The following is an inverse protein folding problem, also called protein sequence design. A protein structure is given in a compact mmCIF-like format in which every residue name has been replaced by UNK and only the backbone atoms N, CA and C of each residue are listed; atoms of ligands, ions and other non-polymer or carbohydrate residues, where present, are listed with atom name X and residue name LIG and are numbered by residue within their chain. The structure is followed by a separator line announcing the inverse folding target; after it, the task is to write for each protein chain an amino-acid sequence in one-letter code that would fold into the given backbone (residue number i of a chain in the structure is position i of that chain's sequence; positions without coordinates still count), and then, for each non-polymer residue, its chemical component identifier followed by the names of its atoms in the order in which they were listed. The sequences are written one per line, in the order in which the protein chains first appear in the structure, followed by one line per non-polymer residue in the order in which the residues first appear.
data_IF_745050323164
#
_entry.id   IF_745050323164
#
_cell.length_a   1.000
_cell.length_b   1.000
_cell.length_c   1.000
_cell.angle_alpha   90.00
_cell.angle_beta   90.00
_cell.angle_gamma   90.00
#
_symmetry.space_group_name_H-M   'P 1'
#
loop_
_entity.id
_entity.type
_entity.pdbx_description
1 polymer ?
#
# COMPACT_ATOMS: atom_id res chain seq x y z
N UNK A 1 23.11 -68.61 10.93
CA UNK A 1 24.34 -68.13 10.08
C UNK A 1 22.97 -66.96 9.56
N UNK A 2 23.18 -65.86 10.21
CA UNK A 2 22.44 -64.35 9.36
C UNK A 2 23.77 -63.78 8.33
N UNK A 3 23.24 -63.97 7.30
CA UNK A 3 24.22 -63.16 6.07
C UNK A 3 24.15 -61.52 6.22
N UNK A 4 24.95 -61.16 6.69
CA UNK A 4 24.97 -59.46 6.95
C UNK A 4 25.22 -58.85 5.71
N UNK A 5 23.94 -58.24 4.71
CA UNK A 5 23.92 -57.90 3.77
C UNK A 5 24.71 -56.41 4.17
N UNK A 6 26.24 -56.66 3.42
CA UNK A 6 27.04 -55.50 3.34
C UNK A 6 26.55 -54.56 2.34
N UNK A 7 26.15 -53.96 2.80
CA UNK A 7 25.76 -52.98 1.75
C UNK A 7 26.59 -52.23 0.93
N UNK A 8 26.96 -52.47 -0.86
CA UNK A 8 28.64 -52.22 -1.70
C UNK A 8 28.51 -50.23 -0.78
N UNK A 9 29.91 -49.90 -1.03
CA UNK A 9 29.75 -48.39 -0.62
C UNK A 9 29.34 -47.75 -1.99
N UNK A 10 28.57 -46.34 -1.87
CA UNK A 10 28.01 -45.45 -2.88
C UNK A 10 29.09 -45.02 -3.59
N UNK A 11 29.22 -44.92 -4.86
CA UNK A 11 30.46 -44.38 -5.66
C UNK A 11 30.12 -42.96 -5.00
N UNK A 12 31.53 -41.86 -5.73
CA UNK A 12 31.47 -40.77 -5.05
C UNK A 12 30.27 -39.74 -5.86
N UNK A 13 29.91 -40.11 -7.27
CA UNK A 13 29.20 -39.34 -7.57
C UNK A 13 27.87 -39.65 -7.46
N UNK A 14 27.10 -40.68 -7.09
CA UNK A 14 26.27 -41.21 -5.96
C UNK A 14 25.99 -40.64 -5.01
N UNK A 15 27.09 -40.56 -4.03
CA UNK A 15 27.33 -39.65 -3.27
C UNK A 15 26.96 -38.02 -3.06
N UNK A 16 27.39 -36.87 -3.91
CA UNK A 16 27.45 -35.77 -4.80
C UNK A 16 26.42 -35.77 -4.64
N UNK A 17 25.62 -36.84 -5.70
CA UNK A 17 24.40 -36.50 -6.61
C UNK A 17 23.42 -36.08 -5.09
N UNK A 18 23.47 -37.03 -4.08
CA UNK A 18 22.37 -37.36 -2.96
C UNK A 18 22.72 -35.81 -1.77
N UNK A 19 23.84 -35.58 -1.93
CA UNK A 19 24.32 -34.19 -1.02
C UNK A 19 23.74 -33.34 -1.78
N UNK A 20 23.62 -33.33 -3.51
CA UNK A 20 22.99 -32.12 -3.79
C UNK A 20 21.60 -31.90 -3.72
N UNK A 21 21.33 -33.20 -3.98
CA UNK A 21 19.43 -33.14 -3.85
C UNK A 21 19.26 -32.54 -2.40
N UNK A 22 19.43 -33.67 -1.23
CA UNK A 22 19.61 -33.19 0.06
C UNK A 22 19.45 -31.50 0.19
N UNK A 23 20.52 -30.64 -0.28
CA UNK A 23 20.44 -29.36 -0.25
C UNK A 23 20.08 -28.18 -0.70
N UNK A 24 19.33 -28.88 -2.02
CA UNK A 24 18.40 -28.56 -3.16
C UNK A 24 16.86 -28.53 -2.03
N UNK A 25 16.81 -29.62 -1.48
CA UNK A 25 15.24 -29.89 -0.68
C UNK A 25 15.42 -29.31 1.00
N UNK A 26 16.60 -28.84 1.51
CA UNK A 26 16.89 -27.98 2.53
C UNK A 26 16.29 -26.23 2.55
N UNK A 27 17.04 -25.65 1.03
CA UNK A 27 16.61 -24.66 0.58
C UNK A 27 14.92 -24.44 0.30
N UNK A 28 14.67 -25.36 -0.44
CA UNK A 28 13.00 -25.46 -1.29
C UNK A 28 12.21 -25.46 0.06
N UNK A 29 12.78 -25.90 1.44
CA UNK A 29 12.08 -26.25 2.78
C UNK A 29 12.30 -25.04 3.80
N UNK A 30 13.41 -23.94 3.41
CA UNK A 30 13.66 -22.92 3.93
C UNK A 30 12.92 -21.79 3.03
N UNK A 31 12.54 -22.18 1.83
CA UNK A 31 12.28 -20.50 1.14
C UNK A 31 10.21 -21.45 1.26
N UNK A 32 9.86 -22.11 1.76
CA UNK A 32 9.00 -22.67 1.80
C UNK A 32 8.66 -22.18 3.25
N UNK A 33 9.33 -22.34 4.51
CA UNK A 33 8.91 -22.13 5.54
C UNK A 33 8.93 -20.19 5.47
N UNK A 34 9.53 -19.58 5.22
CA UNK A 34 9.40 -18.31 4.92
C UNK A 34 8.28 -17.64 4.12
N UNK A 35 7.63 -18.22 3.16
CA UNK A 35 6.61 -17.84 2.71
C UNK A 35 5.44 -18.27 3.68
N UNK A 36 5.16 -19.03 3.87
CA UNK A 36 4.20 -19.37 5.45
C UNK A 36 4.80 -18.51 6.66
N UNK A 37 5.89 -18.43 6.65
CA UNK A 37 5.93 -17.40 8.52
C UNK A 37 6.20 -16.00 7.59
N UNK A 38 5.33 -15.36 7.79
CA UNK A 38 5.07 -13.94 6.90
C UNK A 38 4.01 -13.35 7.63
N UNK A 39 4.13 -11.93 6.91
CA UNK A 39 3.10 -11.65 7.23
C UNK A 39 1.33 -12.22 6.91
N UNK A 40 0.26 -12.66 7.99
CA UNK A 40 -0.79 -13.05 7.54
C UNK A 40 -1.16 -12.88 5.92
N UNK A 41 -1.74 -13.88 4.98
CA UNK A 41 -3.00 -13.80 3.95
C UNK A 41 -3.81 -12.92 4.41
N UNK A 42 -4.40 -12.64 5.23
CA UNK A 42 -5.36 -11.97 5.42
C UNK A 42 -5.67 -10.34 5.62
N UNK A 43 -3.73 -9.92 5.66
CA UNK A 43 -3.92 -8.74 6.33
C UNK A 43 -4.37 -7.57 4.75
N UNK A 44 -4.50 -6.48 5.14
CA UNK A 44 -5.12 -5.48 4.17
C UNK A 44 -4.06 -5.31 3.30
N UNK A 45 -2.91 -4.82 3.87
CA UNK A 45 -1.68 -4.57 2.57
C UNK A 45 -1.36 -5.38 1.78
N UNK A 46 -1.18 -6.84 2.44
CA UNK A 46 -0.49 -7.83 1.56
C UNK A 46 -1.49 -8.01 0.46
N UNK A 47 -2.99 -8.07 0.85
CA UNK A 47 -4.14 -8.71 0.26
C UNK A 47 -4.40 -7.32 -1.12
N UNK A 48 -3.61 -5.59 -1.07
CA UNK A 48 -3.86 -5.02 -2.03
C UNK A 48 -2.47 -5.79 -3.07
N UNK A 49 -1.00 -5.98 -2.66
CA UNK A 49 -0.21 -5.94 -3.26
C UNK A 49 -0.52 -7.49 -4.17
N UNK A 50 -0.89 -8.77 -3.82
CA UNK A 50 -1.55 -9.70 -4.56
C UNK A 50 -2.40 -9.15 -5.05
N UNK A 51 -3.10 -8.46 -5.29
CA UNK A 51 -4.18 -8.05 -6.83
C UNK A 51 -3.13 -7.28 -7.40
N UNK A 52 -2.38 -6.85 -6.76
CA UNK A 52 -1.56 -5.50 -7.75
C UNK A 52 -0.72 -6.82 -8.55
N UNK A 53 -0.66 -7.25 -8.54
CA UNK A 53 0.67 -8.41 -8.69
C UNK A 53 -0.29 -9.74 -9.75
N UNK A 54 -1.72 -9.78 -9.73
CA UNK A 54 -2.94 -11.07 -10.22
C UNK A 54 -3.62 -9.97 -11.28
N UNK A 55 -3.33 -8.61 -11.57
CA UNK A 55 -3.72 -7.55 -12.53
C UNK A 55 -2.63 -8.11 -13.79
N UNK A 56 -3.84 -8.17 -14.88
CA UNK A 56 -3.04 -8.64 -16.17
C UNK A 56 -2.10 -7.08 -16.40
N UNK A 57 -0.82 -7.61 -17.68
CA UNK A 57 0.05 -7.22 -17.87
C UNK A 57 -0.65 -5.80 -18.33
N UNK A 58 0.00 -4.51 -18.30
CA UNK A 58 -0.34 -3.42 -19.16
C UNK A 58 -1.77 -3.31 -19.04
N UNK A 59 -2.57 -3.60 -17.36
CA UNK A 59 -4.42 -2.90 -17.62
C UNK A 59 -4.48 -1.74 -16.78
N UNK A 60 -3.19 -1.14 -15.96
CA UNK A 60 -3.63 -0.05 -15.24
C UNK A 60 -3.29 0.93 -15.80
N UNK A 61 -3.97 2.22 -16.21
CA UNK A 61 -3.73 3.66 -16.45
C UNK A 61 -2.96 4.34 -15.95
N UNK A 62 -3.52 4.12 -14.47
CA UNK A 62 -2.98 5.51 -13.75
C UNK A 62 -3.00 4.32 -12.49
N UNK A 63 -1.51 4.95 -11.63
CA UNK A 63 -1.45 4.23 -9.81
C UNK A 63 -1.55 5.03 -8.72
N UNK A 64 -2.02 5.09 -8.04
CA UNK A 64 -2.21 6.11 -6.80
C UNK A 64 -1.56 5.07 -5.86
N UNK A 65 -0.10 6.35 -5.05
CA UNK A 65 0.59 6.00 -4.38
C UNK A 65 0.47 6.54 -3.39
N UNK A 66 0.54 6.02 -2.34
CA UNK A 66 0.52 6.17 -0.57
C UNK A 66 -0.11 5.20 0.64
N UNK A 67 -0.22 6.29 1.12
CA UNK A 67 -0.77 5.57 2.50
C UNK A 67 -2.11 5.64 2.62
N UNK A 68 -2.58 5.14 4.23
CA UNK A 68 -4.30 4.88 4.72
C UNK A 68 -4.90 6.39 3.31
N UNK A 69 -4.30 7.47 3.62
CA UNK A 69 -4.76 8.16 2.84
C UNK A 69 -5.10 8.10 1.04
N UNK A 70 -4.32 7.20 0.63
CA UNK A 70 -4.72 6.81 -0.65
C UNK A 70 -6.14 5.25 -0.68
N UNK A 71 -5.76 4.56 0.02
CA UNK A 71 -6.71 3.41 -0.14
C UNK A 71 -7.84 3.45 0.88
N UNK A 72 -8.38 4.49 1.18
CA UNK A 72 -9.65 4.60 2.30
C UNK A 72 -10.00 5.70 1.00
N UNK A 73 -9.73 6.20 0.71
CA UNK A 73 -10.16 7.83 0.02
C UNK A 73 -10.40 7.22 -1.36
N UNK A 74 -10.04 6.80 -2.56
CA UNK A 74 -10.01 6.52 -3.58
C UNK A 74 -10.51 4.63 -4.22
N UNK A 75 -11.86 4.97 -4.67
CA UNK A 75 -12.10 3.78 -5.24
C UNK A 75 -11.86 3.52 -6.89
N UNK A 76 -11.20 3.22 -6.53
CA UNK A 76 -11.06 2.88 -8.51
C UNK A 76 -12.03 2.50 -9.23
N UNK A 77 -12.79 1.07 -8.93
CA UNK A 77 -13.70 0.50 -9.34
C UNK A 77 -14.74 1.96 -9.52
N UNK A 78 -15.18 2.34 -8.99
CA UNK A 78 -16.22 3.72 -8.89
C UNK A 78 -15.64 4.75 -10.29
N UNK A 79 -14.12 5.13 -10.36
CA UNK A 79 -13.67 6.05 -11.07
C UNK A 79 -13.68 5.24 -12.44
N UNK A 80 -13.75 4.28 -12.68
CA UNK A 80 -13.92 3.29 -13.71
C UNK A 80 -15.27 3.62 -14.25
N UNK A 81 -16.25 3.46 -13.37
CA UNK A 81 -17.77 3.56 -13.86
C UNK A 81 -18.03 4.82 -14.21
N UNK A 82 -17.70 5.91 -13.56
CA UNK A 82 -18.28 7.09 -13.60
C UNK A 82 -17.05 8.15 -15.10
N UNK A 83 -16.01 7.31 -15.43
CA UNK A 83 -15.04 7.87 -16.46
C UNK A 83 -13.74 6.95 -17.02
N UNK A 84 -14.18 5.73 -17.00
CA UNK A 84 -13.56 4.77 -17.26
C UNK A 84 -12.20 4.50 -17.30
N UNK A 85 -11.97 5.08 -16.49
CA UNK A 85 -9.89 5.19 -15.58
C UNK A 85 -9.97 3.79 -15.23
N UNK A 86 -9.03 3.12 -15.45
CA UNK A 86 -8.53 1.70 -15.02
C UNK A 86 -7.44 2.41 -14.13
N UNK A 87 -7.78 2.90 -12.47
CA UNK A 87 -6.98 3.15 -11.57
C UNK A 87 -6.59 2.09 -10.60
N UNK A 88 -5.42 2.12 -10.05
CA UNK A 88 -4.86 0.99 -8.81
C UNK A 88 -4.44 1.75 -7.65
N UNK A 89 -5.29 1.58 -6.60
CA UNK A 89 -4.25 2.59 -5.89
C UNK A 89 -3.60 1.03 -4.62
N UNK A 90 -2.00 1.41 -4.97
CA UNK A 90 -1.05 0.77 -4.91
C UNK A 90 -0.47 1.79 -3.53
N UNK A 91 -1.08 0.98 -2.08
CA UNK A 91 -0.81 1.71 -0.95
C UNK A 91 -0.51 1.14 0.01
N UNK A 92 0.16 1.71 0.98
CA UNK A 92 0.33 0.73 2.56
C UNK A 92 -0.14 1.38 3.51
N UNK A 93 -0.53 1.20 4.63
CA UNK A 93 -0.98 1.95 5.59
C UNK A 93 0.17 2.68 6.85
N UNK A 94 0.21 3.82 6.53
CA UNK A 94 1.20 4.54 7.41
C UNK A 94 2.57 4.52 6.90
N UNK A 95 3.09 4.29 5.48
CA UNK A 95 3.57 4.69 4.48
C UNK A 95 4.90 5.70 4.60
N UNK A 96 5.72 5.44 4.53
CA UNK A 96 6.53 7.06 4.53
C UNK A 96 6.78 7.32 3.24
N UNK A 97 6.86 8.15 3.10
CA UNK A 97 7.73 9.12 1.65
C UNK A 97 8.56 8.24 1.01
N UNK A 98 9.42 7.78 1.87
CA UNK A 98 10.82 7.21 1.37
C UNK A 98 10.91 5.96 0.38
N UNK A 99 9.62 5.43 0.65
CA UNK A 99 9.25 4.04 -0.18
C UNK A 99 8.21 4.05 -1.82
N UNK A 100 7.68 5.89 -1.90
CA UNK A 100 7.47 5.86 -3.15
C UNK A 100 7.97 5.46 -4.36
N UNK A 101 9.11 6.17 -4.46
CA UNK A 101 9.90 6.04 -5.56
C UNK A 101 10.42 4.00 -5.69
N UNK A 102 10.06 3.42 -4.43
CA UNK A 102 10.82 1.73 -5.12
C UNK A 102 9.23 1.04 -4.98
N UNK A 103 7.78 1.98 -5.10
CA UNK A 103 6.96 1.36 -5.07
C UNK A 103 6.53 1.69 -6.78
N UNK A 104 6.75 2.60 -6.96
CA UNK A 104 6.81 3.24 -8.95
C UNK A 104 8.13 2.02 -9.32
N UNK A 105 8.95 1.74 -9.23
CA UNK A 105 9.77 0.38 -9.93
C UNK A 105 9.22 -0.93 -9.85
N UNK A 106 8.32 -0.80 -8.78
CA UNK A 106 7.69 -1.95 -8.23
C UNK A 106 6.49 -2.23 -9.77
N UNK A 107 5.91 -1.30 -9.73
CA UNK A 107 4.53 -0.80 -10.77
C UNK A 107 5.23 -1.34 -12.05
N UNK A 108 5.98 -0.86 -12.30
CA UNK A 108 7.16 -0.50 -13.44
C UNK A 108 7.47 -2.24 -13.87
N UNK A 109 7.35 -3.14 -12.81
CA UNK A 109 7.91 -4.45 -13.88
C UNK A 109 6.61 -5.55 -14.51
N UNK A 110 5.41 -4.68 -14.30
CA UNK A 110 4.36 -5.29 -14.70
C UNK A 110 3.28 -4.58 -15.55
N UNK A 111 3.20 -3.74 -15.02
CA UNK A 111 2.57 -2.37 -15.43
C UNK A 111 3.32 -0.99 -15.84
N UNK A 112 2.62 -0.76 -17.16
CA UNK A 112 3.37 0.43 -17.67
C UNK A 112 2.05 1.59 -17.49
N UNK A 113 1.68 2.50 -16.77
CA UNK A 113 0.55 3.65 -16.01
C UNK A 113 1.44 5.01 -17.14
N UNK A 114 0.11 5.56 -17.50
CA UNK A 114 0.41 6.50 -18.06
C UNK A 114 0.57 7.86 -17.00
N UNK A 115 -0.28 7.53 -15.42
CA UNK A 115 -0.27 8.34 -14.94
C UNK A 115 0.04 7.93 -13.11
N UNK A 116 0.94 9.03 -12.94
CA UNK A 116 1.15 8.15 -11.46
C UNK A 116 0.35 9.57 -10.64
N UNK A 117 -0.49 9.27 -9.58
CA UNK A 117 -0.31 9.92 -8.57
C UNK A 117 -0.11 9.66 -6.85
N UNK A 118 0.17 10.87 -6.54
CA UNK A 118 0.96 10.91 -5.12
C UNK A 118 0.63 11.10 -4.26
N UNK A 119 0.06 10.81 -2.88
CA UNK A 119 -0.30 11.23 -1.86
C UNK A 119 0.82 11.83 -0.87
N UNK A 120 0.71 13.52 -0.95
CA UNK A 120 1.70 13.79 0.08
C UNK A 120 1.66 13.90 1.32
N UNK A 121 0.37 13.39 1.77
CA UNK A 121 0.65 13.17 3.49
C UNK A 121 2.11 12.82 4.17
N UNK A 122 2.72 11.61 3.44
CA UNK A 122 4.01 10.90 3.49
C UNK A 122 5.03 12.34 4.27
N UNK A 123 4.78 13.32 3.41
CA UNK A 123 5.89 14.40 3.75
C UNK A 123 5.45 14.70 5.48
N UNK A 124 4.39 14.47 6.13
CA UNK A 124 4.56 14.76 7.62
C UNK A 124 5.21 14.06 8.49
N UNK A 125 5.93 13.06 7.91
CA UNK A 125 6.31 11.71 8.60
C UNK A 125 7.91 11.79 8.28
N UNK A 126 8.60 12.24 9.67
CA UNK A 126 9.99 11.96 9.33
C UNK A 126 10.49 10.83 9.85
N UNK A 127 11.80 10.79 9.73
CA UNK A 127 12.60 9.13 10.04
C UNK A 127 11.79 8.72 11.19
N UNK A 128 12.07 9.13 12.48
CA UNK A 128 11.59 9.02 13.76
C UNK A 128 10.00 8.67 13.67
N UNK A 129 9.46 8.82 13.09
CA UNK A 129 7.97 8.59 12.79
C UNK A 129 7.74 6.99 11.88
N UNK A 130 9.29 6.18 11.36
CA UNK A 130 8.62 4.74 10.78
C UNK A 130 9.55 3.72 11.42
N UNK A 131 8.42 3.34 12.01
CA UNK A 131 7.93 2.20 12.92
C UNK A 131 8.52 0.53 12.04
N UNK A 132 8.55 -0.17 12.74
CA UNK A 132 8.43 -1.43 12.33
C UNK A 132 7.73 -2.25 11.27
N UNK A 133 6.15 -1.65 11.77
CA UNK A 133 5.14 -2.18 11.44
C UNK A 133 5.28 -1.42 9.56
N UNK A 134 5.33 -0.22 9.96
CA UNK A 134 5.13 0.45 8.52
C UNK A 134 6.16 0.17 7.45
N UNK A 135 7.80 -0.56 7.62
CA UNK A 135 8.67 -1.14 7.08
C UNK A 135 7.64 -2.63 6.57
N UNK A 136 7.10 -3.29 7.17
CA UNK A 136 6.69 -4.62 7.20
C UNK A 136 5.75 -4.99 5.71
N UNK A 137 4.87 -3.95 6.24
CA UNK A 137 3.51 -3.66 5.53
C UNK A 137 3.64 -3.40 3.92
N UNK A 138 4.84 -3.23 3.43
CA UNK A 138 5.47 -3.11 2.27
C UNK A 138 6.19 -4.12 1.98
N UNK A 139 7.44 -3.96 2.63
CA UNK A 139 8.61 -5.47 2.18
C UNK A 139 8.16 -6.81 2.23
N UNK A 140 7.42 -7.32 3.62
CA UNK A 140 7.01 -8.34 3.59
C UNK A 140 5.62 -8.90 2.76
N UNK A 141 5.32 -7.29 1.84
CA UNK A 141 4.05 -8.29 0.65
C UNK A 141 4.17 -7.60 -0.46
N UNK A 142 5.73 -7.40 -0.66
CA UNK A 142 6.73 -7.73 -1.78
C UNK A 142 7.00 -8.77 -2.44
N UNK A 143 7.13 -9.09 -3.88
CA UNK A 143 7.77 -10.01 -4.17
C UNK A 143 9.19 -10.18 -4.18
N UNK A 144 9.62 -11.46 -4.22
CA UNK A 144 11.05 -11.25 -3.83
C UNK A 144 11.85 -10.56 -5.14
N UNK A 145 12.64 -10.18 -5.14
CA UNK A 145 13.28 -9.39 -6.33
C UNK A 145 14.72 -8.29 -5.42
N UNK A 146 15.34 -7.76 -6.16
CA UNK A 146 16.43 -6.79 -5.71
C UNK A 146 15.52 -5.88 -5.32
N UNK A 147 14.42 -5.42 -6.19
CA UNK A 147 13.88 -4.43 -5.86
C UNK A 147 13.09 -3.97 -4.05
N UNK A 148 12.40 -5.54 -3.34
CA UNK A 148 12.43 -5.51 -2.15
C UNK A 148 13.71 -5.26 -1.39
N UNK A 149 15.02 -5.99 -1.70
CA UNK A 149 15.94 -6.19 -0.98
C UNK A 149 16.39 -4.84 -1.02
N UNK A 150 16.31 -3.67 -1.84
CA UNK A 150 16.65 -2.64 -1.84
C UNK A 150 16.24 -1.38 -0.92
N UNK A 151 14.35 -1.90 -1.08
CA UNK A 151 13.45 -1.04 0.09
C UNK A 151 13.63 -1.43 1.36
N UNK A 152 14.43 -2.90 1.58
CA UNK A 152 14.32 -2.95 2.78
C UNK A 152 15.93 -2.31 3.27
N UNK A 153 16.99 -2.66 2.88
CA UNK A 153 18.67 -1.88 3.00
C UNK A 153 18.04 0.12 3.06
N UNK A 154 17.33 0.36 2.04
CA UNK A 154 16.87 2.18 2.46
C UNK A 154 16.15 2.03 3.36
N UNK A 155 15.01 0.97 4.11
CA UNK A 155 14.47 1.32 5.26
C UNK A 155 14.93 1.51 6.77
N UNK A 156 16.12 0.35 6.83
CA UNK A 156 16.98 0.15 7.41
C UNK A 156 17.95 1.05 7.90
N UNK A 157 18.19 2.04 6.61
CA UNK A 157 19.34 3.01 6.81
C UNK A 157 18.15 4.34 6.94
N UNK A 158 17.06 4.34 6.87
CA UNK A 158 16.37 5.81 6.91
C UNK A 158 15.73 5.61 8.35
N UNK A 159 15.53 4.29 8.99
CA UNK A 159 14.59 3.98 9.85
C UNK A 159 15.51 4.44 11.67
N UNK A 160 14.72 5.63 12.35
CA UNK A 160 15.44 6.22 13.36
C UNK A 160 14.84 5.28 14.57
N UNK A 161 13.93 4.45 14.60
CA UNK A 161 13.83 3.34 15.86
C UNK A 161 12.33 3.73 16.05
N UNK A 162 11.72 4.84 15.18
CA UNK A 162 10.58 4.90 16.07
C UNK A 162 9.21 3.72 16.37
N UNK A 163 8.43 3.91 17.61
CA UNK A 163 7.73 2.78 18.00
C UNK A 163 6.67 3.27 17.64
N UNK A 164 5.56 2.03 17.01
CA UNK A 164 4.28 1.89 16.58
C UNK A 164 3.24 2.77 17.52
N UNK A 165 3.86 3.32 19.08
CA UNK A 165 2.88 4.33 19.81
C UNK A 165 1.92 5.47 19.04
N UNK A 166 1.88 6.00 17.76
CA UNK A 166 1.48 6.92 17.10
C UNK A 166 0.40 6.56 16.36
N UNK A 167 0.18 5.17 15.80
CA UNK A 167 -1.18 5.17 15.01
C UNK A 167 -2.23 4.12 15.30
N UNK A 168 -2.40 4.09 16.66
CA UNK A 168 -3.19 3.52 17.46
C UNK A 168 -4.30 4.14 17.10
N UNK A 169 -4.55 4.64 15.99
CA UNK A 169 -6.20 4.87 15.43
C UNK A 169 -6.09 4.16 14.32
N UNK A 170 -5.70 3.05 13.85
CA UNK A 170 -5.97 2.64 12.84
C UNK A 170 -6.14 1.03 13.49
N UNK A 171 -7.75 0.77 13.07
CA UNK A 171 -8.31 -0.27 14.45
C UNK A 171 -8.39 -1.32 13.18
N UNK A 172 -7.39 -1.88 12.65
CA UNK A 172 -7.77 -3.22 11.96
C UNK A 172 -7.61 -4.04 12.73
N UNK A 173 -7.74 -4.62 13.86
CA UNK A 173 -7.32 -5.21 15.08
C UNK A 173 -5.95 -6.74 14.34
N UNK A 174 -5.83 -6.16 13.23
CA UNK A 174 -4.02 -7.15 13.06
C UNK A 174 -2.81 -6.61 13.09
N UNK A 175 -2.70 -5.32 13.65
CA UNK A 175 -1.92 -4.74 14.12
C UNK A 175 -1.19 -5.30 15.18
N UNK A 176 -1.56 -6.22 15.82
CA UNK A 176 -0.99 -6.84 16.93
C UNK A 176 0.16 -8.23 16.22
N UNK A 177 0.65 -8.72 14.82
CA UNK A 177 0.95 -9.37 14.72
C UNK A 177 2.91 -8.19 14.51
N UNK A 178 2.71 -7.01 14.13
CA UNK A 178 3.38 -6.19 13.83
C UNK A 178 3.86 -5.43 14.37
N UNK A 179 3.47 -4.80 15.84
CA UNK A 179 3.56 -4.22 16.83
C UNK A 179 4.42 -5.10 17.95
N UNK A 180 5.37 -4.31 18.13
CA UNK A 180 6.32 -5.08 19.35
C UNK A 180 7.60 -5.32 19.38
N UNK A 181 8.30 -4.44 17.93
CA UNK A 181 9.89 -4.68 17.82
C UNK A 181 10.19 -3.41 17.38
N UNK A 182 12.00 -2.97 17.64
CA UNK A 182 11.89 -1.78 17.52
C UNK A 182 13.08 -2.26 15.84
N UNK A 183 12.88 -1.25 15.23
CA UNK A 183 13.97 -1.24 13.54
C UNK A 183 15.17 -2.09 14.01
N UNK A 184 15.90 -1.81 15.45
CA UNK A 184 17.20 -1.78 15.90
C UNK A 184 17.32 -3.29 16.24
N UNK A 185 16.41 -4.07 16.52
CA UNK A 185 16.41 -5.43 17.11
C UNK A 185 16.49 -7.01 16.29
N UNK A 186 16.83 -6.62 15.02
CA UNK A 186 17.45 -7.78 14.73
C UNK A 186 16.56 -7.10 12.78
N UNK A 187 17.81 -6.51 12.31
CA UNK A 187 17.59 -6.11 10.59
C UNK A 187 17.95 -7.54 10.07
N UNK A 188 18.15 -9.05 10.38
CA UNK A 188 17.60 -10.11 9.70
C UNK A 188 16.36 -10.56 9.25
N UNK A 189 15.67 -10.17 10.20
CA UNK A 189 14.55 -10.21 10.46
C UNK A 189 13.15 -10.03 8.97
N UNK A 190 14.34 -8.95 8.18
CA UNK A 190 13.50 -8.53 7.50
C UNK A 190 13.92 -9.40 6.00
N UNK A 191 15.33 -9.60 6.20
CA UNK A 191 15.34 -10.53 4.84
C UNK A 191 14.99 -12.17 5.04
N UNK A 192 14.53 -12.78 6.60
CA UNK A 192 14.44 -13.82 6.75
C UNK A 192 12.81 -13.55 7.70
N UNK A 193 12.21 -13.67 6.80
CA UNK A 193 10.65 -13.31 7.74
C UNK A 193 10.02 -15.01 8.60
N UNK A 194 10.97 -15.77 9.11
CA UNK A 194 10.35 -17.00 9.98
C UNK A 194 11.19 -16.55 11.15
N UNK A 195 12.24 -15.76 11.07
CA UNK A 195 12.46 -15.29 12.74
C UNK A 195 11.55 -14.45 13.55
N UNK A 196 10.87 -13.63 12.43
CA UNK A 196 9.61 -12.48 13.26
C UNK A 196 8.85 -13.58 13.50
N UNK A 197 8.33 -13.93 12.81
CA UNK A 197 6.58 -14.85 12.72
C UNK A 197 6.56 -16.14 12.94
N UNK A 198 7.73 -16.80 13.23
CA UNK A 198 8.01 -17.58 13.76
C UNK A 198 6.76 -18.48 15.07
N UNK A 199 6.29 -17.59 16.00
CA UNK A 199 5.66 -17.22 17.13
C UNK A 199 4.06 -17.13 16.10
N UNK A 200 3.81 -17.20 15.63
CA UNK A 200 2.54 -17.27 14.38
C UNK A 200 1.80 -18.84 14.84
N UNK A 201 2.63 -19.67 14.96
CA UNK A 201 1.87 -21.04 15.30
C UNK A 201 1.51 -21.41 16.57
N UNK A 202 2.11 -20.80 17.90
CA UNK A 202 1.97 -21.00 19.07
C UNK A 202 0.41 -19.52 19.92
N UNK A 203 0.67 -18.45 18.93
CA UNK A 203 -0.48 -17.73 19.08
C UNK A 203 -1.47 -18.08 18.18
N UNK A 204 -1.35 -19.54 17.18
CA UNK A 204 -2.54 -19.85 17.25
C UNK A 204 -3.33 -19.00 15.68
N UNK A 205 -2.47 -17.83 15.29
CA UNK A 205 -2.74 -17.25 14.28
C UNK A 205 -2.21 -17.92 12.66
N UNK A 206 -1.58 -19.00 12.34
CA UNK A 206 -1.17 -19.70 11.29
C UNK A 206 -2.77 -20.06 10.48
N UNK A 207 -2.77 -19.83 9.41
CA UNK A 207 -4.15 -20.17 8.91
C UNK A 207 -3.94 -21.79 8.07
N UNK A 208 -5.03 -22.09 7.31
CA UNK A 208 -5.08 -23.44 6.28
C UNK A 208 -4.13 -22.09 5.09
N UNK A 209 -4.67 -20.91 4.89
CA UNK A 209 -4.20 -19.94 3.54
C UNK A 209 -3.05 -19.56 3.43
N UNK A 210 -2.08 -19.33 5.11
CA UNK A 210 -1.05 -19.48 5.07
C UNK A 210 -0.33 -20.54 4.76
N UNK A 211 -0.70 -21.58 5.22
CA UNK A 211 0.08 -23.24 4.97
C UNK A 211 0.13 -23.25 3.38
N UNK A 212 -1.20 -23.19 2.76
CA UNK A 212 -1.29 -23.62 1.19
C UNK A 212 -0.62 -22.26 0.65
N UNK A 213 -0.15 -21.50 0.67
CA UNK A 213 0.09 -20.17 0.32
C UNK A 213 -1.30 -19.84 -0.38
N UNK A 214 -2.38 -19.65 -0.20
CA UNK A 214 -3.33 -19.03 -0.89
C UNK A 214 -3.35 -17.29 -0.78
N UNK A 215 -3.27 -17.16 -1.90
CA UNK A 215 -3.20 -15.49 -1.70
C UNK A 215 -4.40 -14.55 -2.05
N UNK A 216 -4.88 -14.77 -0.54
CA UNK A 216 -5.94 -13.65 -0.61
C UNK A 216 -6.18 -12.36 -1.39
N UNK A 217 -6.85 -11.61 -2.31
CA UNK A 217 -6.86 -10.46 -2.97
C UNK A 217 -7.89 -9.71 -2.47
N UNK A 218 -7.19 -8.19 -2.60
CA UNK A 218 -7.78 -7.27 -2.64
C UNK A 218 -9.03 -7.20 -3.53
N UNK A 219 -10.32 -7.24 -3.70
CA UNK A 219 -11.41 -6.78 -4.61
C UNK A 219 -11.81 -5.75 -5.67
N UNK A 220 -11.40 -4.70 -4.71
CA UNK A 220 -11.87 -3.48 -4.98
C UNK A 220 -10.30 -2.63 -5.47
N UNK A 221 -9.55 -3.51 -6.19
CA UNK A 221 -8.81 -2.26 -7.00
C UNK A 221 -7.48 -1.52 -6.06
N UNK A 222 -7.69 -2.15 -4.61
CA UNK A 222 -6.62 -1.40 -3.81
C UNK A 222 -7.55 -0.62 -2.65
N UNK A 223 -8.63 -0.39 -3.02
CA UNK A 223 -9.75 0.38 -1.93
C UNK A 223 -9.99 -1.06 -0.73
N UNK A 224 -9.79 0.28 0.49
CA UNK A 224 -9.93 -0.59 1.62
C UNK A 224 -11.16 -0.41 2.57
N UNK A 225 -12.06 -0.78 2.35
CA UNK A 225 -13.37 -1.01 3.05
C UNK A 225 -13.35 -1.85 4.10
N UNK A 226 -14.08 -1.51 5.13
CA UNK A 226 -14.38 -2.61 6.25
C UNK A 226 -15.34 -1.52 7.74
N UNK A 227 -15.54 -2.14 8.50
CA UNK A 227 -16.94 -1.72 9.11
C UNK A 227 -17.07 0.09 9.47
N UNK A 228 -15.57 -0.01 9.92
CA UNK A 228 -15.08 1.64 10.42
C UNK A 228 -15.75 2.90 9.36
N UNK A 229 -15.45 2.04 8.11
CA UNK A 229 -15.73 3.04 6.70
C UNK A 229 -16.82 3.20 6.66
N UNK A 230 -17.79 2.69 7.33
CA UNK A 230 -19.18 2.54 7.31
C UNK A 230 -20.28 3.34 8.11
N UNK A 231 -19.25 4.23 8.81
CA UNK A 231 -19.64 4.64 9.93
C UNK A 231 -19.58 6.21 10.21
N UNK A 232 -20.42 7.03 10.73
CA UNK A 232 -19.63 8.86 10.25
C UNK A 232 -19.47 9.09 11.60
N UNK A 233 -18.55 9.84 11.78
CA UNK A 233 -18.19 10.67 13.23
C UNK A 233 -17.86 12.36 12.53
N UNK A 234 -18.30 12.67 12.94
CA UNK A 234 -18.28 14.63 13.17
C UNK A 234 -16.66 14.83 13.11
N UNK A 235 -16.47 15.78 12.39
CA UNK A 235 -14.73 16.53 12.19
C UNK A 235 -14.91 17.64 12.67
N UNK A 236 -13.77 18.05 12.86
CA UNK A 236 -13.60 19.53 12.65
C UNK A 236 -12.61 20.20 10.73
N UNK A 237 -13.23 21.08 10.60
CA UNK A 237 -12.84 21.08 9.59
C UNK A 237 -11.05 21.42 9.61
N UNK A 238 -10.38 21.72 8.35
CA UNK A 238 -8.95 21.54 8.30
C UNK A 238 -8.86 22.88 8.80
N UNK A 239 -7.39 23.60 9.17
CA UNK A 239 -7.13 24.56 9.84
C UNK A 239 -6.32 24.86 8.46
N UNK A 240 -6.82 25.82 7.98
CA UNK A 240 -5.94 26.49 6.73
C UNK A 240 -5.36 27.90 7.26
N UNK A 241 -3.99 27.84 6.24
CA UNK A 241 -2.83 28.77 6.37
C UNK A 241 -2.24 28.89 4.60
N UNK A 242 -2.07 29.96 4.80
CA UNK A 242 -1.23 30.48 3.68
C UNK A 242 0.34 30.61 3.62
N UNK A 243 0.85 30.53 5.22
CA UNK A 243 2.12 30.64 5.75
C UNK A 243 2.95 29.44 4.80
N UNK A 244 4.33 28.87 5.70
CA UNK A 244 5.16 28.01 5.09
C UNK A 244 6.21 27.83 6.32
N UNK A 245 6.07 26.77 6.40
CA UNK A 245 6.80 25.89 7.64
C UNK A 245 7.82 24.74 6.87
N UNK A 246 9.63 24.95 7.41
CA UNK A 246 10.45 24.16 7.08
C UNK A 246 9.98 22.81 6.95
N UNK A 247 10.39 21.91 6.18
CA UNK A 247 10.19 20.72 6.30
C UNK A 247 11.38 20.02 7.24
N UNK A 248 11.30 18.89 7.81
CA UNK A 248 12.27 18.49 8.34
C UNK A 248 13.30 17.93 6.89
N UNK A 249 14.89 18.17 7.26
CA UNK A 249 15.96 17.71 6.12
C UNK A 249 15.85 16.83 5.81
N UNK A 250 15.38 15.62 6.21
CA UNK A 250 15.25 14.52 5.75
C UNK A 250 14.04 13.80 4.69
N UNK A 251 13.25 14.43 5.13
CA UNK A 251 11.67 14.50 4.67
C UNK A 251 12.08 15.43 3.11
N UNK A 252 12.85 16.61 3.33
CA UNK A 252 12.82 17.47 2.41
C UNK A 252 13.81 16.68 1.09
N UNK A 253 14.74 15.97 1.60
CA UNK A 253 16.07 15.49 0.99
C UNK A 253 14.77 14.16 0.02
N UNK A 254 14.16 13.07 0.90
CA UNK A 254 13.40 11.75 0.56
C UNK A 254 12.64 12.72 -1.08
N UNK A 255 11.72 13.89 -0.64
CA UNK A 255 10.78 14.33 -1.68
C UNK A 255 11.65 15.05 -2.73
N UNK A 256 12.68 15.65 -2.54
CA UNK A 256 13.67 15.48 -3.87
C UNK A 256 14.36 14.22 -4.40
N UNK A 257 14.76 13.65 -3.86
CA UNK A 257 15.17 12.41 -4.52
C UNK A 257 13.96 11.52 -5.35
N UNK A 258 13.01 11.81 -5.18
CA UNK A 258 11.48 11.56 -5.74
C UNK A 258 11.36 12.26 -6.47
N UNK A 259 10.85 13.14 -6.62
CA UNK A 259 11.10 14.13 -7.54
C UNK A 259 12.54 14.87 -8.79
N UNK A 260 13.64 13.56 -8.43
CA UNK A 260 14.52 13.50 -9.32
C UNK A 260 14.41 11.96 -9.88
N UNK A 261 13.25 11.24 -9.66
CA UNK A 261 13.31 9.92 -9.97
C UNK A 261 11.88 10.09 -11.11
N UNK A 262 10.72 10.92 -10.85
CA UNK A 262 10.11 11.41 -11.39
C UNK A 262 10.39 12.45 -13.14
N UNK A 263 11.48 12.97 -12.53
CA UNK A 263 12.16 13.78 -13.83
C UNK A 263 12.81 12.67 -14.65
N UNK A 264 13.31 11.38 -14.56
CA UNK A 264 13.67 10.60 -15.35
C UNK A 264 12.49 9.48 -15.61
N UNK A 265 11.32 9.57 -15.15
CA UNK A 265 10.68 8.60 -16.42
C UNK A 265 10.25 8.99 -18.01
N UNK A 266 9.75 8.69 -18.65
CA UNK A 266 9.65 8.99 -20.61
C UNK A 266 8.54 10.18 -20.55
N UNK A 267 8.54 11.01 -21.55
CA UNK A 267 7.88 11.78 -21.72
C UNK A 267 6.43 11.64 -21.79
N UNK A 268 5.86 10.09 -22.03
CA UNK A 268 4.77 9.71 -22.08
C UNK A 268 3.86 9.33 -20.30
N UNK A 269 4.92 9.35 -19.37
CA UNK A 269 4.52 9.76 -17.90
C UNK A 269 4.03 11.11 -17.22
N UNK A 270 2.92 11.16 -17.17
CA UNK A 270 2.14 12.13 -16.25
C UNK A 270 2.89 11.71 -14.21
N UNK A 271 2.59 13.09 -13.89
CA UNK A 271 2.58 12.92 -11.97
C UNK A 271 1.66 14.02 -11.63
N UNK A 272 0.81 13.69 -10.74
CA UNK A 272 0.00 14.34 -9.81
C UNK A 272 0.01 13.76 -8.48
N UNK A 273 0.64 15.00 -7.58
CA UNK A 273 0.61 15.08 -6.39
C UNK A 273 -0.82 15.34 -5.64
N UNK A 274 -1.08 15.11 -5.10
CA UNK A 274 -2.23 15.11 -4.30
C UNK A 274 -2.09 15.44 -2.64
N UNK A 275 -3.10 15.92 -1.90
CA UNK A 275 -3.12 15.94 -0.73
C UNK A 275 -4.79 15.78 -0.16
N UNK A 276 -5.09 14.49 -0.24
CA UNK A 276 -6.56 14.44 0.75
C UNK A 276 -7.09 14.39 1.42
N UNK A 277 -8.36 15.17 1.54
CA UNK A 277 -9.00 15.76 2.16
C UNK A 277 -9.00 15.34 3.54
N UNK A 278 -8.54 16.18 5.06
CA UNK A 278 -8.96 15.64 6.35
C UNK A 278 -8.77 16.69 7.40
N UNK A 279 -9.18 16.38 8.90
CA UNK A 279 -9.19 17.72 9.60
C UNK A 279 -7.47 17.97 10.07
N UNK A 280 -6.91 18.55 9.03
CA UNK A 280 -5.59 18.69 9.11
C UNK A 280 -5.28 19.65 10.67
N UNK A 281 -4.41 19.70 11.29
CA UNK A 281 -4.03 20.83 12.36
C UNK A 281 -3.20 21.95 12.10
N UNK A 282 -2.85 22.97 13.15
CA UNK A 282 -2.28 23.95 12.58
C UNK A 282 -0.70 23.45 12.53
N UNK A 283 -0.20 23.75 11.61
CA UNK A 283 1.34 23.04 11.53
C UNK A 283 1.36 22.05 10.48
N UNK A 284 0.47 21.43 9.88
CA UNK A 284 0.40 20.78 9.22
C UNK A 284 0.09 21.33 7.67
N UNK A 285 -0.53 22.73 7.58
CA UNK A 285 -0.89 23.12 6.33
C UNK A 285 0.20 23.98 5.93
N UNK A 286 0.85 23.85 7.02
CA UNK A 286 2.53 25.42 6.45
C UNK A 286 3.50 24.65 5.95
N UNK A 287 3.73 22.99 6.56
CA UNK A 287 4.48 21.87 5.52
C UNK A 287 4.37 21.74 4.58
N UNK A 288 3.15 21.40 4.50
CA UNK A 288 2.54 21.15 3.22
C UNK A 288 2.44 22.19 2.07
N UNK A 289 2.26 23.45 2.29
CA UNK A 289 2.66 24.43 1.87
C UNK A 289 4.10 24.51 0.58
N UNK A 290 4.78 24.04 1.96
CA UNK A 290 6.28 24.38 1.69
C UNK A 290 6.67 22.90 0.49
N UNK A 291 6.45 21.74 0.81
CA UNK A 291 5.71 20.75 0.13
C UNK A 291 5.48 20.86 -1.30
N UNK A 292 4.33 21.30 -1.50
CA UNK A 292 3.46 21.86 -2.80
C UNK A 292 4.73 22.76 -3.48
N UNK A 293 5.24 23.72 -3.25
CA UNK A 293 6.26 24.88 -3.85
C UNK A 293 7.31 24.29 -4.10
N UNK A 294 8.14 23.25 -3.13
CA UNK A 294 8.85 22.19 -4.06
C UNK A 294 8.58 20.96 -5.19
N UNK A 295 7.67 21.07 -5.17
CA UNK A 295 7.02 20.10 -6.39
C UNK A 295 6.78 21.09 -7.58
N UNK A 296 5.78 21.62 -7.13
CA UNK A 296 5.65 23.06 -8.13
C UNK A 296 6.80 23.42 -8.81
N UNK A 297 7.77 23.94 -7.66
CA UNK A 297 8.67 24.43 -8.91
C UNK A 297 9.71 23.41 -9.76
N UNK A 298 9.26 22.24 -9.75
CA UNK A 298 9.38 20.86 -10.16
C UNK A 298 9.21 20.63 -11.62
N UNK A 299 8.08 21.53 -11.83
CA UNK A 299 6.78 21.28 -13.14
C UNK A 299 5.95 20.87 -12.71
N UNK A 300 5.53 19.97 -11.71
CA UNK A 300 4.44 19.07 -11.42
C UNK A 300 3.38 19.85 -10.32
N UNK A 301 2.11 19.32 -11.19
CA UNK A 301 0.69 19.66 -10.53
C UNK A 301 0.95 19.24 -9.29
N UNK A 302 -0.09 19.65 -8.12
CA UNK A 302 -0.26 19.56 -6.82
C UNK A 302 -1.74 19.97 -6.20
N UNK A 303 -2.72 18.92 -6.56
CA UNK A 303 -3.92 19.38 -6.02
C UNK A 303 -4.14 18.90 -4.44
N UNK A 304 -4.52 20.26 -4.05
CA UNK A 304 -4.64 20.41 -2.32
C UNK A 304 -6.26 20.17 -1.78
N UNK A 305 -6.94 18.78 -1.93
CA UNK A 305 -8.54 19.17 -1.27
C UNK A 305 -8.64 19.25 -0.09
N UNK A 306 -7.97 19.84 0.51
CA UNK A 306 -8.20 20.73 2.29
C UNK A 306 -8.42 22.37 1.94
N UNK A 307 -8.13 22.75 0.77
CA UNK A 307 -8.74 23.78 -0.24
C UNK A 307 -9.70 24.09 0.60
N UNK A 308 -10.58 25.38 1.06
CA UNK A 308 -11.92 25.24 1.00
C UNK A 308 -12.92 25.34 -0.19
N UNK A 309 -12.60 26.12 -1.29
CA UNK A 309 -12.93 25.84 -2.46
C UNK A 309 -13.48 24.54 -3.45
N UNK A 310 -12.29 24.00 -3.18
CA UNK A 310 -11.89 22.11 -3.13
C UNK A 310 -12.39 21.52 -2.71
N UNK A 311 -12.31 21.61 -1.40
CA UNK A 311 -13.66 21.07 -0.64
C UNK A 311 -14.89 21.10 -0.37
N UNK A 312 -15.23 22.29 -1.10
CA UNK A 312 -16.63 22.64 -1.36
C UNK A 312 -17.18 21.82 -2.75
N UNK A 313 -16.29 21.73 -3.24
CA UNK A 313 -16.71 21.12 -5.15
C UNK A 313 -16.81 19.93 -4.73
N UNK A 314 -15.32 19.38 -4.37
CA UNK A 314 -15.74 17.87 -3.52
C UNK A 314 -17.52 17.46 -3.13
N UNK A 315 -17.79 18.55 -2.52
CA UNK A 315 -19.05 18.05 -1.89
C UNK A 315 -18.71 17.82 -0.46
N UNK A 316 -17.39 18.06 0.49
CA UNK A 316 -17.62 17.24 1.49
C UNK A 316 -18.39 18.04 2.67
N UNK A 317 -19.24 16.69 3.36
CA UNK A 317 -19.55 17.55 4.47
C UNK A 317 -18.97 16.68 6.01
N UNK A 318 -18.04 17.37 6.55
CA UNK A 318 -17.08 17.23 7.63
C UNK A 318 -17.87 16.73 8.72
N UNK A 319 -19.24 16.55 9.07
CA UNK A 319 -20.33 15.79 9.87
C UNK A 319 -20.46 14.48 9.89
N UNK A 320 -20.62 13.92 8.85
CA UNK A 320 -21.10 13.14 7.86
C UNK A 320 -20.13 12.10 7.23
N UNK A 321 -19.24 12.73 6.15
CA UNK A 321 -18.06 12.00 5.55
C UNK A 321 -16.71 11.39 5.80
N UNK A 322 -16.81 11.45 7.35
CA UNK A 322 -15.60 10.81 8.10
C UNK A 322 -15.69 10.04 9.49
N UNK A 323 -14.92 9.00 9.08
CA UNK A 323 -15.10 8.17 10.63
C UNK A 323 -14.15 8.03 11.44
N UNK A 324 -13.01 9.20 11.54
CA UNK A 324 -12.16 9.48 12.24
C UNK A 324 -11.80 11.05 11.86
N UNK A 325 -10.61 11.72 12.49
CA UNK A 325 -9.92 12.97 12.33
C UNK A 325 -9.16 12.49 10.27
N UNK A 326 -8.77 11.86 10.46
CA UNK A 326 -7.83 11.32 9.09
C UNK A 326 -7.89 10.32 8.27
N UNK A 327 -9.31 10.00 8.03
CA UNK A 327 -10.05 9.54 7.19
C UNK A 327 -11.70 9.62 6.47
N UNK A 328 -11.82 9.76 5.57
CA UNK A 328 -13.30 9.57 5.36
C UNK A 328 -13.94 8.31 5.26
N UNK A 329 -15.44 8.20 5.44
CA UNK A 329 -16.14 6.73 5.33
C UNK A 329 -16.16 6.97 3.60
N UNK A 330 -16.93 6.12 3.61
CA UNK A 330 -17.56 5.36 2.22
C UNK A 330 -18.15 6.55 1.62
N UNK A 331 -19.30 7.13 2.32
CA UNK A 331 -19.58 8.76 1.01
C UNK A 331 -18.83 9.72 1.28
N UNK A 332 -17.98 10.04 1.86
CA UNK A 332 -16.96 11.08 1.46
C UNK A 332 -15.81 10.47 0.45
N UNK A 333 -15.62 9.08 0.52
CA UNK A 333 -14.47 8.59 -0.28
C UNK A 333 -15.18 8.16 -1.45
N UNK A 334 -16.57 8.14 -1.78
CA UNK A 334 -17.11 8.20 -3.22
C UNK A 334 -17.38 10.11 -3.78
N UNK A 335 -17.79 10.89 -3.08
CA UNK A 335 -17.60 12.08 -3.14
C UNK A 335 -16.21 12.30 -3.97
N UNK A 336 -14.94 12.02 -3.07
CA UNK A 336 -13.92 12.33 -3.55
C UNK A 336 -13.20 11.80 -4.67
N UNK A 337 -13.71 10.09 -4.71
CA UNK A 337 -13.22 8.81 -6.02
C UNK A 337 -13.98 10.14 -7.34
N UNK A 338 -15.12 10.69 -6.93
CA UNK A 338 -15.74 11.19 -8.27
C UNK A 338 -15.42 12.73 -8.61
N UNK A 339 -14.76 13.79 -8.12
CA UNK A 339 -14.24 14.54 -8.01
C UNK A 339 -12.67 14.69 -8.63
N UNK A 340 -11.89 13.30 -8.10
CA UNK A 340 -10.34 12.99 -8.32
C UNK A 340 -10.90 12.74 -9.92
N UNK A 341 -11.86 11.63 -10.03
CA UNK A 341 -11.71 11.36 -11.16
C UNK A 341 -12.31 11.95 -12.67
N UNK A 342 -12.65 13.08 -12.01
CA UNK A 342 -13.11 13.85 -13.38
C UNK A 342 -12.09 15.05 -13.47
N UNK A 343 -11.41 15.46 -12.64
CA UNK A 343 -10.68 16.01 -12.31
C UNK A 343 -9.58 15.57 -13.38
N UNK A 344 -9.11 14.49 -13.30
CA UNK A 344 -7.79 13.48 -14.11
C UNK A 344 -9.08 13.53 -15.34
N UNK A 345 -9.69 13.21 -15.92
CA UNK A 345 -10.18 12.95 -16.87
C UNK A 345 -10.10 14.28 -17.86
N UNK A 346 -10.20 15.36 -17.22
CA UNK A 346 -10.33 16.90 -17.78
C UNK A 346 -8.85 17.59 -17.84
N UNK A 347 -7.81 16.77 -17.06
CA UNK A 347 -7.09 17.57 -17.02
C UNK A 347 -5.55 16.79 -18.38
N UNK A 348 -5.99 15.10 -18.13
CA UNK A 348 -4.99 14.44 -17.91
C UNK A 348 -5.18 13.33 -19.40
N UNK A 349 -4.89 13.52 -20.13
CA UNK A 349 -5.14 12.44 -21.61
C UNK A 349 -5.32 10.71 -21.19
N UNK A 350 -6.36 10.45 -20.47
CA UNK A 350 -6.45 9.48 -20.13
C UNK A 350 -7.79 8.66 -20.75
N UNK A 351 -7.51 7.07 -21.52
CA UNK A 351 -8.60 6.68 -22.07
C UNK A 351 -9.66 6.17 -21.45
N UNK A 352 -11.11 6.46 -22.14
CA UNK A 352 -12.01 5.31 -21.48
C UNK A 352 -11.82 4.14 -21.74
N UNK A 353 -11.84 2.99 -20.88
CA UNK A 353 -11.83 1.50 -21.12
C UNK A 353 -12.85 0.82 -20.74
N UNK A 354 -14.18 1.45 -20.74
CA UNK A 354 -15.65 1.01 -20.47
C UNK A 354 -15.70 -0.05 -21.67
N UNK A 355 -16.15 -1.02 -21.47
CA UNK A 355 -16.56 -2.15 -22.54
C UNK A 355 -15.52 -2.65 -23.41
N UNK A 356 -14.43 -2.66 -22.94
CA UNK A 356 -12.91 -3.28 -23.16
C UNK A 356 -13.04 -4.46 -22.87
N UNK A 357 -13.07 -5.69 -23.33
CA UNK A 357 -13.22 -7.09 -22.21
C UNK A 357 -11.80 -7.49 -21.68
N UNK A 358 -10.68 -6.84 -22.22
CA UNK A 358 -9.22 -6.55 -20.88
C UNK A 358 -9.66 -5.94 -19.81
N UNK A 359 -10.27 -5.36 -19.45
CA UNK A 359 -10.82 -4.38 -18.45
C UNK A 359 -11.54 -4.87 -17.75
N UNK A 360 -12.62 -6.02 -18.21
CA UNK A 360 -13.89 -6.48 -17.36
C UNK A 360 -13.59 -6.52 -15.61
N UNK A 361 -12.50 -6.60 -15.47
CA UNK A 361 -12.02 -7.03 -14.17
C UNK A 361 -12.20 -5.47 -12.99
N UNK A 362 -12.25 -4.80 -13.72
CA UNK A 362 -12.83 -3.25 -13.29
C UNK A 362 -14.44 -3.31 -12.77
N UNK A 363 -15.16 -3.74 -14.23
CA UNK A 363 -16.32 -3.67 -13.82
C UNK A 363 -16.77 -4.58 -12.67
N UNK A 364 -15.96 -6.10 -12.56
CA UNK A 364 -16.62 -7.03 -11.77
C UNK A 364 -16.15 -6.43 -10.39
N UNK A 365 -14.98 -5.72 -9.94
CA UNK A 365 -14.41 -5.04 -8.98
C UNK A 365 -15.84 -3.81 -8.25
N UNK A 366 -16.32 -3.14 -9.21
CA UNK A 366 -17.57 -2.07 -9.22
C UNK A 366 -18.74 -2.62 -8.34
N UNK A 367 -19.27 -3.92 -8.93
CA UNK A 367 -19.98 -4.54 -8.37
C UNK A 367 -19.76 -5.42 -7.20
N UNK A 368 -18.52 -5.77 -6.61
CA UNK A 368 -18.30 -6.08 -5.53
C UNK A 368 -18.57 -5.00 -4.43
N UNK A 369 -18.07 -3.55 -4.74
CA UNK A 369 -18.23 -2.41 -3.73
C UNK A 369 -19.60 -2.03 -4.17
N UNK A 370 -20.17 -2.11 -4.89
CA UNK A 370 -21.93 -1.82 -4.58
C UNK A 370 -22.40 -3.17 -3.52
N UNK A 371 -22.01 -4.30 -3.80
CA UNK A 371 -22.56 -5.53 -2.85
C UNK A 371 -22.34 -4.97 -1.65
N UNK A 372 -20.94 -4.20 -1.34
CA UNK A 372 -20.90 -3.89 0.01
C UNK A 372 -21.49 -2.89 0.89
N UNK A 373 -21.75 -1.70 0.11
CA UNK A 373 -22.69 -0.86 0.52
C UNK A 373 -24.04 -0.51 0.18
N UNK A 374 -24.21 -1.88 -0.28
CA UNK A 374 -25.97 -2.02 -0.39
C UNK A 374 -26.90 -2.33 1.19
N UNK A 375 -27.69 -1.43 1.13
CA UNK A 375 -28.47 -1.18 2.49
C UNK A 375 -28.99 -2.57 2.19
N UNK A 376 -28.55 -3.07 4.10
CA UNK A 376 -29.13 -3.89 4.65
C UNK A 376 -28.14 -5.21 4.96
N UNK A 377 -26.84 -4.83 3.95
CA UNK A 377 -25.79 -5.58 4.34
C UNK A 377 -25.08 -5.45 5.40
N UNK A 378 -25.20 -5.97 6.21
CA UNK A 378 -24.28 -5.90 7.58
C UNK A 378 -23.14 -6.05 7.29
N UNK A 379 -21.55 -5.58 7.89
CA UNK A 379 -20.29 -5.81 7.77
C UNK A 379 -19.85 -7.04 8.50
N UNK A 380 -20.94 -7.81 9.77
CA UNK A 380 -20.19 -8.94 10.27
C UNK A 380 -20.74 -10.01 9.12
N UNK A 381 -19.72 -10.38 8.72
CA UNK A 381 -20.18 -11.79 8.17
C UNK A 381 -19.68 -11.13 6.43
N UNK A 382 -19.90 -10.51 5.91
CA UNK A 382 -19.14 -10.28 4.56
C UNK A 382 -17.85 -11.15 4.16
N UNK A 383 -17.86 -11.66 3.06
CA UNK A 383 -16.62 -12.02 2.61
C UNK A 383 -15.77 -11.30 2.09
N UNK A 384 -15.58 -9.80 1.92
CA UNK A 384 -14.98 -8.64 1.38
C UNK A 384 -13.97 -8.60 2.89
N UNK A 385 -14.65 -9.15 4.43
CA UNK A 385 -13.71 -8.66 5.16
C UNK A 385 -13.05 -10.32 5.63
N UNK A 386 -13.31 -11.48 4.83
CA UNK A 386 -12.98 -12.64 5.16
C UNK A 386 -11.49 -12.98 4.20
#
# INVERSE_FOLDING_TARGET
MCDANVQKPLSKKKMLLRAVIFAVAVVLVFLYLNAVFTIPNSDPNRRIFNAFYAEKKDTIDAVYLGTSATNRYFIGPLAYEETGLAEFDLAAMGMPLIFMQNLMKEVEKTQDPALYIIELRGVLKGREDVADAHIRRITDSMHISSNKYDTIKLALEYAGGGTDAGDSGDDSGQTMFLSGGSVDDGPLDYYVPILKYHNRITAGNLTPKDIFLWRSKNKVKGYVIGPKTLTSKAQKKPVYSDERAALEPETEQTLNELLNYCDGLGDDKQVLFVLSPYSMKSGEAEKFNTAADIVQARGYDVLNCNQPDIAKEIGLDWKKDFYNSKHVNYLGAEKYTKYLAEYISENYDMPDRRGDEKYESWSEAYEHYREFVAPGIQPEGSELLK
#
